data_IF_576957744716
#
_entry.id   IF_576957744716
#
_cell.length_a   1.000
_cell.length_b   1.000
_cell.length_c   1.000
_cell.angle_alpha   90.00
_cell.angle_beta   90.00
_cell.angle_gamma   90.00
#
_symmetry.space_group_name_H-M   'P 1'
#
loop_
_entity.id
_entity.type
_entity.pdbx_description
1 polymer ?
#
# COMPACT_ATOMS: atom_id res chain seq x y z
N UNK A 1 -15.46 17.76 13.87
CA UNK A 1 -14.28 17.46 13.90
C UNK A 1 -13.63 17.82 12.40
N UNK A 2 -12.74 18.67 12.21
CA UNK A 2 -12.18 19.12 10.77
C UNK A 2 -10.67 17.80 11.02
N UNK A 3 -11.26 17.50 9.95
CA UNK A 3 -10.13 16.01 8.92
C UNK A 3 -9.04 16.65 8.76
N UNK A 4 -7.88 15.94 9.69
CA UNK A 4 -6.40 16.36 9.53
C UNK A 4 -6.15 16.42 7.70
N UNK A 5 -5.22 17.24 7.30
CA UNK A 5 -4.57 17.49 6.14
C UNK A 5 -4.37 16.37 5.47
N UNK A 6 -3.06 15.74 6.40
CA UNK A 6 -2.73 14.57 5.47
C UNK A 6 -4.01 13.43 5.60
N UNK A 7 -4.77 13.14 6.07
CA UNK A 7 -6.06 12.44 6.10
C UNK A 7 -7.04 12.81 4.88
N UNK A 8 -7.22 13.86 4.80
CA UNK A 8 -8.22 14.95 3.55
C UNK A 8 -7.66 14.86 2.14
N UNK A 9 -6.12 15.22 2.02
CA UNK A 9 -5.73 15.33 0.87
C UNK A 9 -4.70 13.83 0.44
N UNK A 10 -4.97 12.59 1.04
CA UNK A 10 -4.73 11.51 0.67
C UNK A 10 -4.58 11.05 -0.71
N UNK A 11 -3.72 10.62 -1.33
CA UNK A 11 -4.02 9.84 -3.05
C UNK A 11 -5.06 8.33 -3.12
N UNK A 12 -5.79 8.82 -3.68
CA UNK A 12 -6.79 7.73 -4.21
C UNK A 12 -6.44 6.93 -5.31
N UNK A 13 -5.42 7.51 -6.08
CA UNK A 13 -5.44 7.00 -7.60
C UNK A 13 -3.55 6.87 -7.54
N UNK A 14 -3.23 5.98 -8.38
CA UNK A 14 -1.97 6.45 -8.83
C UNK A 14 -1.47 7.64 -9.53
N UNK A 15 -2.66 8.29 -10.30
CA UNK A 15 -2.25 9.78 -10.63
C UNK A 15 -1.88 10.49 -10.05
N UNK A 16 -2.28 10.42 -8.83
CA UNK A 16 -2.34 11.69 -7.41
C UNK A 16 -1.16 11.22 -6.66
N UNK A 17 -0.04 10.20 -6.60
CA UNK A 17 1.19 10.36 -5.77
C UNK A 17 2.15 11.40 -6.93
N UNK A 18 2.32 12.37 -6.19
CA UNK A 18 3.22 13.11 -6.56
C UNK A 18 4.74 12.75 -6.34
N UNK A 19 5.60 12.72 -7.14
CA UNK A 19 6.94 12.45 -7.35
C UNK A 19 7.59 11.18 -7.44
N UNK A 20 6.59 10.25 -7.38
CA UNK A 20 6.91 8.83 -7.75
C UNK A 20 6.32 7.84 -8.92
N UNK A 21 6.61 9.01 -9.89
CA UNK A 21 6.56 8.38 -11.43
C UNK A 21 7.16 7.14 -11.72
N UNK A 22 8.92 6.70 -11.11
CA UNK A 22 9.22 5.68 -11.30
C UNK A 22 8.69 4.39 -10.64
N UNK A 23 7.87 4.40 -9.99
CA UNK A 23 7.21 3.36 -8.96
C UNK A 23 5.58 3.44 -9.94
N UNK A 24 4.75 4.31 -9.86
CA UNK A 24 3.68 4.54 -9.88
C UNK A 24 2.91 3.91 -11.69
N UNK A 25 4.25 4.48 -12.44
CA UNK A 25 3.77 3.90 -14.26
C UNK A 25 3.91 2.67 -14.46
N UNK A 26 5.36 1.94 -13.47
CA UNK A 26 5.00 0.10 -13.38
C UNK A 26 3.98 -0.69 -13.31
N UNK A 27 3.66 0.02 -11.76
CA UNK A 27 2.16 -0.61 -10.89
C UNK A 27 1.07 -0.49 -11.95
N UNK A 28 0.96 0.73 -12.44
CA UNK A 28 0.01 1.27 -13.78
C UNK A 28 -0.01 0.22 -14.72
N UNK A 29 1.14 0.03 -15.08
CA UNK A 29 1.11 -0.52 -16.56
C UNK A 29 1.30 -2.33 -16.03
N UNK A 30 1.78 -2.94 -15.19
CA UNK A 30 0.95 -4.01 -14.05
C UNK A 30 0.14 -4.61 -14.28
N UNK A 31 -1.01 -3.52 -13.80
CA UNK A 31 -2.32 -3.82 -13.36
C UNK A 31 -3.68 -3.67 -15.01
N UNK A 32 -2.95 -2.85 -15.46
CA UNK A 32 -3.63 -2.75 -17.23
C UNK A 32 -2.97 -4.29 -17.95
N UNK A 33 -2.05 -4.33 -18.03
CA UNK A 33 -1.85 -5.51 -18.50
C UNK A 33 -1.97 -7.03 -17.71
N UNK A 34 -2.77 -7.01 -16.83
CA UNK A 34 -2.94 -8.30 -15.77
C UNK A 34 -1.72 -8.81 -15.29
N UNK A 35 -0.58 -8.38 -15.44
CA UNK A 35 0.87 -8.96 -14.90
C UNK A 35 0.82 -8.71 -13.71
N UNK A 36 -0.13 -8.73 -13.00
CA UNK A 36 0.50 -8.57 -11.12
C UNK A 36 1.33 -9.70 -10.49
N UNK A 37 1.75 -9.47 -9.20
CA UNK A 37 2.88 -10.27 -8.85
C UNK A 37 2.33 -10.89 -7.44
N UNK A 38 1.89 -11.88 -6.61
CA UNK A 38 2.03 -11.81 -5.34
C UNK A 38 2.43 -11.50 -4.39
N UNK A 39 3.71 -10.93 -4.57
CA UNK A 39 4.11 -10.08 -3.33
C UNK A 39 4.92 -9.08 -3.51
N UNK A 40 4.98 -7.83 -3.21
CA UNK A 40 5.12 -6.85 -3.18
C UNK A 40 6.01 -5.63 -2.13
N UNK A 41 7.31 -5.79 -2.01
CA UNK A 41 7.98 -4.58 -1.55
C UNK A 41 8.16 -3.07 -1.42
N UNK A 42 7.52 -2.33 -1.01
CA UNK A 42 7.65 -0.78 -1.02
C UNK A 42 8.70 -0.51 -0.37
N UNK A 43 9.63 0.34 -0.40
CA UNK A 43 10.92 0.77 0.72
C UNK A 43 11.09 2.05 0.11
N UNK A 44 11.33 2.79 1.44
CA UNK A 44 11.95 4.01 1.45
C UNK A 44 11.65 4.91 2.58
N UNK A 45 11.91 6.34 2.55
CA UNK A 45 12.15 7.16 3.69
C UNK A 45 10.11 7.39 4.08
N UNK A 46 10.19 8.01 4.84
CA UNK A 46 8.60 7.98 5.80
C UNK A 46 7.75 9.06 5.17
N UNK A 47 6.96 9.39 4.63
CA UNK A 47 5.99 10.10 4.31
C UNK A 47 5.79 10.57 2.54
N UNK A 48 6.59 9.37 1.82
CA UNK A 48 6.95 9.10 0.61
C UNK A 48 5.72 8.52 -0.34
N UNK A 49 4.62 8.31 0.40
CA UNK A 49 3.21 7.14 0.01
C UNK A 49 3.37 6.05 -0.23
N UNK A 50 4.13 5.22 0.64
CA UNK A 50 4.38 3.94 0.65
C UNK A 50 2.97 3.06 1.43
N UNK A 51 2.61 3.36 2.15
CA UNK A 51 1.38 2.75 2.81
C UNK A 51 -0.16 3.30 2.10
N UNK A 52 0.11 4.50 1.25
CA UNK A 52 -0.93 5.37 0.76
C UNK A 52 -0.91 4.43 -0.70
N UNK A 53 0.02 3.68 -1.58
CA UNK A 53 0.41 3.55 -2.71
C UNK A 53 -0.15 2.04 -2.84
N UNK A 54 0.55 1.44 -0.96
CA UNK A 54 -0.46 0.11 -0.64
C UNK A 54 -1.92 -0.22 -1.19
N UNK A 55 -2.65 0.74 -0.75
CA UNK A 55 -3.98 1.02 -0.47
C UNK A 55 -4.65 1.06 -1.84
N UNK A 56 -3.82 1.96 -2.74
CA UNK A 56 -4.35 2.15 -4.04
C UNK A 56 -4.37 0.77 -4.93
N UNK A 57 -3.18 0.40 -4.75
CA UNK A 57 -3.07 -1.10 -5.19
C UNK A 57 -4.05 -2.41 -4.86
N UNK A 58 -4.02 -2.34 -3.49
CA UNK A 58 -5.35 -2.74 -2.89
C UNK A 58 -6.41 -2.85 -3.44
N UNK A 59 -7.29 -1.78 -3.48
CA UNK A 59 -8.49 -1.06 -4.04
C UNK A 59 -8.45 -1.30 -5.90
N UNK A 60 -6.90 -0.96 -6.68
CA UNK A 60 -7.00 -1.48 -8.25
C UNK A 60 -6.75 -2.99 -8.04
N UNK A 61 -6.49 -3.59 -7.25
CA UNK A 61 -6.85 -5.18 -7.82
C UNK A 61 -7.75 -5.62 -7.47
N UNK A 62 -8.76 -5.11 -6.38
CA UNK A 62 -9.97 -5.45 -5.91
C UNK A 62 -11.23 -4.65 -6.44
N UNK A 63 -10.85 -3.37 -7.54
CA UNK A 63 -12.31 -2.69 -8.07
C UNK A 63 -12.47 -4.04 -8.79
N UNK A 64 -14.15 -3.80 -8.99
CA UNK A 64 -15.06 -4.71 -9.86
C UNK A 64 -14.50 -4.77 -11.23
N UNK A 65 -14.29 -3.43 -12.17
CA UNK A 65 -13.12 -3.35 -12.75
C UNK A 65 -12.01 -3.72 -13.19
N UNK A 66 -11.56 -4.32 -12.34
CA UNK A 66 -10.22 -4.39 -11.79
C UNK A 66 -9.34 -5.69 -12.64
N UNK A 67 -8.23 -6.06 -12.18
CA UNK A 67 -7.61 -4.96 -11.95
C UNK A 67 -7.44 -3.96 -13.03
N UNK A 68 -6.97 -2.94 -12.73
CA UNK A 68 -6.94 -1.40 -12.96
C UNK A 68 -6.26 -0.29 -12.30
N UNK A 69 -5.47 0.67 -12.98
CA UNK A 69 -4.90 1.90 -12.43
C UNK A 69 -5.81 2.44 -12.31
N UNK A 70 -6.95 2.68 -12.68
CA UNK A 70 -8.04 3.70 -12.48
C UNK A 70 -9.42 3.18 -12.03
N UNK A 71 -9.28 2.56 -10.50
CA UNK A 71 -10.59 1.85 -10.05
C UNK A 71 -11.99 3.07 -9.89
N UNK A 72 -12.71 2.30 -10.12
CA UNK A 72 -14.07 2.95 -10.15
C UNK A 72 -14.87 4.09 -9.67
N UNK A 73 -14.08 3.85 -8.64
CA UNK A 73 -15.05 4.76 -7.08
C UNK A 73 -16.06 4.75 -6.69
N UNK A 74 -16.70 3.64 -7.01
CA UNK A 74 -18.41 2.99 -6.58
C UNK A 74 -18.34 2.00 -6.31
N UNK A 75 -18.10 0.77 -6.45
CA UNK A 75 -18.53 -0.24 -5.89
C UNK A 75 -17.92 -0.71 -4.39
N UNK A 76 -18.07 -1.49 -3.75
CA UNK A 76 -18.15 -2.00 -2.46
C UNK A 76 -16.51 -1.85 -1.81
N UNK A 77 -15.94 -2.46 -2.93
CA UNK A 77 -14.01 -2.36 -2.85
C UNK A 77 -13.52 -1.11 -2.46
N UNK A 78 -14.09 -0.51 -3.82
CA UNK A 78 -13.53 1.07 -3.83
C UNK A 78 -14.10 1.92 -2.83
N UNK A 79 -15.29 1.71 -1.88
CA UNK A 79 -15.82 2.85 -0.87
C UNK A 79 -15.04 2.45 0.56
N UNK A 80 -15.01 1.27 0.56
CA UNK A 80 -14.27 0.81 1.42
C UNK A 80 -13.03 1.02 2.24
N UNK A 81 -12.00 1.17 0.49
CA UNK A 81 -10.42 1.27 0.62
C UNK A 81 -9.74 2.61 0.47
N UNK A 82 -11.07 3.54 0.51
CA UNK A 82 -10.41 5.15 0.28
C UNK A 82 -10.14 5.55 1.39
N UNK A 83 -9.41 6.60 1.33
CA UNK A 83 -8.46 6.93 2.64
C UNK A 83 -8.97 6.97 3.89
N UNK A 84 -10.12 7.12 3.88
CA UNK A 84 -11.20 7.26 5.49
C UNK A 84 -12.42 6.35 4.97
N UNK A 85 -12.37 5.26 4.28
CA UNK A 85 -13.34 3.95 4.35
C UNK A 85 -13.09 3.42 5.71
N UNK A 86 -14.76 2.74 5.43
CA UNK A 86 -14.40 1.73 6.98
C UNK A 86 -12.96 0.28 6.89
N UNK A 87 -12.66 -0.11 5.98
CA UNK A 87 -11.45 -0.71 5.14
C UNK A 87 -12.30 -1.72 4.68
N UNK A 88 -11.92 -3.09 3.98
CA UNK A 88 -12.38 -4.42 3.86
C UNK A 88 -12.00 -5.74 4.59
N UNK A 89 -12.65 -6.47 4.64
CA UNK A 89 -12.47 -7.94 5.66
C UNK A 89 -11.82 -8.23 4.62
N UNK A 90 -11.18 -8.01 3.19
CA UNK A 90 -10.21 -9.18 2.24
C UNK A 90 -9.07 -8.13 2.02
N UNK A 91 -9.08 -7.17 3.12
CA UNK A 91 -7.88 -6.17 2.73
C UNK A 91 -7.46 -5.96 4.32
N UNK A 92 -6.58 -7.01 4.64
CA UNK A 92 -5.84 -6.39 6.08
C UNK A 92 -4.41 -5.60 6.62
N UNK A 93 -4.45 -4.60 6.97
CA UNK A 93 -3.36 -4.06 7.05
C UNK A 93 -3.23 -4.24 8.75
N UNK A 94 -1.72 -4.06 8.26
CA UNK A 94 -0.94 -4.65 9.72
C UNK A 94 0.26 -3.68 10.10
N UNK A 95 0.41 -3.52 11.55
CA UNK A 95 1.38 -2.40 11.65
C UNK A 95 2.62 -3.62 12.38
N UNK A 96 3.64 -3.86 11.83
CA UNK A 96 4.79 -4.57 12.52
C UNK A 96 5.24 -4.19 13.48
N UNK A 97 4.68 -2.61 13.85
CA UNK A 97 5.46 -2.14 15.43
C UNK A 97 4.32 -2.51 16.25
N UNK A 98 3.14 -2.86 16.11
CA UNK A 98 2.18 -3.10 17.03
C UNK A 98 1.68 -4.48 17.07
N UNK A 99 1.66 -5.18 16.28
CA UNK A 99 1.12 -6.48 15.84
C UNK A 99 2.46 -7.34 15.06
N UNK A 100 3.69 -7.20 15.24
CA UNK A 100 4.96 -8.13 15.21
C UNK A 100 5.17 -8.98 15.36
N UNK A 101 4.11 -9.89 16.53
CA UNK A 101 4.36 -11.35 17.22
C UNK A 101 3.78 -12.07 16.39
N UNK A 102 5.07 -13.59 16.70
CA UNK A 102 4.50 -14.72 16.06
C UNK A 102 3.46 -15.28 15.75
N UNK A 103 2.25 -14.88 17.09
CA UNK A 103 1.30 -15.80 17.11
C UNK A 103 0.46 -14.84 16.08
N UNK A 104 0.10 -13.55 15.57
CA UNK A 104 -0.23 -12.87 14.43
C UNK A 104 -0.07 -12.68 13.13
N UNK A 105 1.12 -13.43 12.94
CA UNK A 105 1.67 -13.73 11.70
C UNK A 105 1.42 -15.62 11.61
N UNK A 106 0.88 -16.21 12.42
CA UNK A 106 0.07 -17.57 12.51
C UNK A 106 -0.93 -17.36 12.04
N UNK A 107 -1.18 -16.67 12.84
CA UNK A 107 -3.20 -15.96 12.82
C UNK A 107 -3.29 -16.02 10.85
N UNK A 108 -2.52 -14.82 10.23
CA UNK A 108 -2.25 -14.39 9.45
C UNK A 108 -1.88 -15.57 7.89
N UNK A 109 -1.38 -16.61 8.37
CA UNK A 109 -0.68 -17.51 7.30
C UNK A 109 -2.06 -18.26 7.51
N UNK A 110 -2.43 -19.05 8.74
CA UNK A 110 -3.65 -20.02 8.49
C UNK A 110 -4.87 -18.86 8.09
N UNK A 111 -5.41 -17.88 7.82
CA UNK A 111 -6.19 -17.08 7.06
C UNK A 111 -5.64 -16.99 5.79
N UNK A 112 -4.50 -16.63 5.44
CA UNK A 112 -4.58 -16.44 3.99
C UNK A 112 -5.20 -17.67 3.09
N UNK A 113 -5.25 -18.91 3.56
CA UNK A 113 -5.12 -20.09 2.69
C UNK A 113 -7.01 -20.04 2.42
N UNK A 114 -8.12 -19.17 3.58
CA UNK A 114 -9.57 -19.39 3.26
C UNK A 114 -9.52 -18.51 1.89
N UNK A 115 -10.65 -18.71 1.17
CA UNK A 115 -10.84 -17.99 -0.02
C UNK A 115 -11.25 -16.32 0.60
N UNK A 116 -11.18 -15.13 -0.12
CA UNK A 116 -11.93 -13.72 -0.06
C UNK A 116 -13.52 -13.71 0.17
N UNK A 117 -13.01 -13.30 0.73
CA UNK A 117 -15.03 -13.20 1.54
C UNK A 117 -16.07 -12.23 0.00
N UNK A 118 -15.35 -10.64 0.15
CA UNK A 118 -16.50 -10.13 -1.26
C UNK A 118 -15.55 -9.76 -2.60
N UNK A 119 -13.95 -9.97 -2.17
CA UNK A 119 -13.08 -9.22 -3.27
C UNK A 119 -12.54 -10.08 -4.14
N UNK A 120 -11.70 -10.25 -5.52
CA UNK A 120 -10.93 -10.79 -6.03
C UNK A 120 -10.25 -11.64 -5.39
N UNK A 121 -8.94 -10.72 -4.46
CA UNK A 121 -8.02 -11.11 -3.67
C UNK A 121 -8.05 -10.98 -2.52
N UNK A 122 -7.77 -11.49 -1.89
CA UNK A 122 -7.07 -11.02 0.21
C UNK A 122 -5.60 -10.74 -0.12
N UNK A 123 -5.74 -9.41 0.26
CA UNK A 123 -4.53 -8.77 -0.07
C UNK A 123 -3.96 -8.48 1.85
N UNK A 124 -2.75 -8.28 1.87
CA UNK A 124 -2.04 -8.21 3.28
C UNK A 124 -1.60 -7.15 2.95
N UNK A 125 -1.33 -6.10 3.64
CA UNK A 125 -0.11 -4.90 3.76
C UNK A 125 0.02 -4.95 5.29
N UNK A 126 1.74 -5.03 5.21
CA UNK A 126 2.04 -5.25 5.94
C UNK A 126 3.21 -3.84 6.07
N UNK A 127 2.94 -2.93 6.94
CA UNK A 127 3.68 -1.84 7.04
C UNK A 127 4.51 -2.03 8.09
N UNK A 128 5.46 -0.77 8.14
CA UNK A 128 6.95 -0.95 8.59
C UNK A 128 7.28 -2.87 8.90
N UNK A 129 7.57 -3.21 7.78
CA UNK A 129 7.71 -4.65 7.78
C UNK A 129 9.07 -5.05 8.49
N UNK A 130 9.93 -4.39 8.44
CA UNK A 130 11.32 -4.28 8.79
C UNK A 130 11.47 -5.01 10.70
N UNK A 131 10.34 -4.55 11.37
CA UNK A 131 9.72 -4.86 12.57
C UNK A 131 9.19 -6.48 12.57
N UNK A 132 8.85 -7.20 11.86
CA UNK A 132 8.69 -8.44 12.09
C UNK A 132 9.77 -9.09 12.65
N UNK A 133 9.79 -9.50 13.89
CA UNK A 133 10.77 -10.67 14.48
C UNK A 133 10.99 -11.66 13.65
N UNK A 134 12.28 -12.48 13.79
CA UNK A 134 12.59 -13.62 13.03
C UNK A 134 11.48 -14.81 13.04
N UNK A 135 10.98 -15.08 14.09
CA UNK A 135 9.63 -16.16 14.27
C UNK A 135 8.57 -15.45 13.72
N UNK A 136 8.08 -14.54 13.33
CA UNK A 136 7.16 -13.83 12.65
C UNK A 136 7.03 -13.98 11.17
N UNK A 137 8.43 -13.46 10.91
CA UNK A 137 8.84 -13.50 9.28
C UNK A 137 9.03 -14.73 8.87
N UNK A 138 9.48 -15.71 9.58
CA UNK A 138 9.56 -17.03 9.07
C UNK A 138 8.36 -18.22 9.08
N UNK A 139 6.98 -17.44 10.04
CA UNK A 139 5.81 -17.89 9.90
C UNK A 139 4.99 -17.60 8.70
N UNK A 140 5.04 -16.42 7.76
CA UNK A 140 5.12 -15.67 7.12
C UNK A 140 5.72 -17.01 5.73
N UNK A 141 6.85 -16.90 5.73
CA UNK A 141 7.99 -17.80 4.87
C UNK A 141 7.53 -18.48 3.72
N UNK A 142 6.40 -19.55 4.41
CA UNK A 142 5.71 -20.31 3.90
C UNK A 142 4.68 -20.14 2.76
N UNK A 143 3.43 -18.95 3.14
CA UNK A 143 3.00 -18.39 2.13
C UNK A 143 2.81 -17.32 1.42
N UNK A 144 4.34 -16.92 1.18
CA UNK A 144 4.69 -16.23 0.60
C UNK A 144 5.52 -16.63 -0.62
N UNK A 145 6.29 -17.63 -0.19
CA UNK A 145 6.63 -18.74 -1.12
C UNK A 145 6.06 -19.42 -1.90
N UNK A 146 4.68 -19.86 -1.42
CA UNK A 146 3.80 -20.79 -1.97
C UNK A 146 2.42 -20.05 -1.90
N UNK A 147 2.21 -18.75 -2.13
CA UNK A 147 0.71 -18.31 -1.83
C UNK A 147 -0.63 -18.86 -2.93
N UNK A 148 -0.82 -18.79 -2.48
CA UNK A 148 -2.83 -19.42 -3.02
C UNK A 148 -3.04 -18.29 -3.69
N UNK A 149 -3.73 -18.20 -5.49
CA UNK A 149 -3.57 -17.75 -6.38
C UNK A 149 -4.70 -16.64 -5.73
N UNK A 150 -4.96 -16.40 -4.76
CA UNK A 150 -6.25 -15.29 -4.46
C UNK A 150 -5.26 -14.38 -3.60
N UNK A 151 -4.09 -14.61 -2.73
CA UNK A 151 -3.68 -13.79 -1.91
C UNK A 151 -2.52 -13.05 -2.57
N UNK A 152 -2.14 -11.49 -2.10
CA UNK A 152 -1.31 -11.02 -2.29
C UNK A 152 -0.70 -10.49 -1.56
N UNK A 153 0.69 -10.17 -0.86
CA UNK A 153 1.25 -9.41 0.15
C UNK A 153 2.24 -7.95 -0.36
N UNK A 154 1.70 -7.13 0.73
CA UNK A 154 2.71 -5.57 0.24
C UNK A 154 2.88 -5.19 1.09
N UNK A 155 4.38 -5.54 1.63
CA UNK A 155 5.45 -4.94 2.56
C UNK A 155 5.51 -3.52 2.37
N UNK A 156 5.41 -3.09 3.19
CA UNK A 156 6.28 -1.92 3.30
C UNK A 156 6.60 -1.12 3.96
N UNK A 157 8.11 -0.63 4.06
CA UNK A 157 9.38 -0.34 4.69
C UNK A 157 9.79 0.40 4.28
N UNK A 158 10.87 1.17 5.86
CA UNK A 158 12.06 1.89 5.76
C UNK A 158 13.33 2.06 5.43
N UNK A 159 13.47 0.19 6.22
CA UNK A 159 14.45 -0.38 6.32
C UNK A 159 14.56 -1.57 5.18
N UNK A 160 14.51 -1.40 4.09
CA UNK A 160 14.67 -2.96 3.18
C UNK A 160 15.95 -3.84 3.53
N UNK A 161 17.08 -3.50 4.03
CA UNK A 161 18.34 -4.75 4.37
C UNK A 161 18.05 -4.79 5.83
N UNK A 162 17.00 -4.61 6.45
CA UNK A 162 16.64 -5.40 7.87
C UNK A 162 15.30 -6.41 7.89
N UNK A 163 14.96 -6.34 6.65
CA UNK A 163 13.88 -7.26 5.78
C UNK A 163 14.89 -8.55 5.46
N UNK A 164 14.33 -9.58 6.42
CA UNK A 164 14.88 -10.88 5.74
C UNK A 164 14.97 -11.35 4.46
N UNK A 165 16.42 -11.91 4.14
CA UNK A 165 16.60 -11.98 2.94
C UNK A 165 15.62 -13.01 1.85
N UNK A 166 15.00 -14.19 2.44
CA UNK A 166 14.13 -14.55 1.99
C UNK A 166 12.48 -14.25 1.78
N UNK A 167 12.21 -13.40 2.31
CA UNK A 167 10.87 -12.14 1.87
C UNK A 167 11.33 -11.48 1.09
N UNK A 168 12.42 -11.06 0.85
CA UNK A 168 13.02 -10.07 0.06
C UNK A 168 13.17 -10.30 -1.28
N UNK A 169 13.54 -11.80 -1.58
CA UNK A 169 13.93 -12.00 -2.63
C UNK A 169 12.84 -12.74 -3.73
N UNK A 170 11.61 -12.87 -2.82
CA UNK A 170 10.40 -13.23 -3.56
C UNK A 170 9.24 -11.97 -3.73
N UNK A 171 10.00 -10.93 -3.01
CA UNK A 171 9.02 -9.52 -3.48
C UNK A 171 9.55 -8.95 -5.13
N UNK A 172 8.46 -8.35 -5.67
CA UNK A 172 8.70 -7.15 -6.18
C UNK A 172 9.13 -5.55 -6.12
N UNK A 173 10.42 -5.33 -6.29
CA UNK A 173 10.43 -4.34 -5.41
C UNK A 173 10.56 -3.11 -5.97
N UNK A 174 9.94 -2.02 -4.94
CA UNK A 174 9.49 -0.95 -5.59
C UNK A 174 10.37 0.20 -4.64
N UNK A 175 11.42 1.12 -5.00
CA UNK A 175 12.00 1.84 -4.01
C UNK A 175 11.54 3.39 -3.89
N UNK A 176 10.54 3.77 -3.26
CA UNK A 176 10.24 5.24 -3.23
C UNK A 176 11.15 6.16 -2.44
N UNK A 177 11.39 7.43 -3.57
CA UNK A 177 12.64 8.42 -3.13
C UNK A 177 11.85 9.91 -2.32
N UNK A 178 12.64 10.51 -1.52
CA UNK A 178 12.15 11.95 -1.40
C UNK A 178 11.81 12.41 -2.94
N UNK A 179 10.30 13.32 -1.95
CA UNK A 179 9.80 13.71 -3.12
C UNK A 179 10.78 15.24 -3.19
N UNK A 180 11.04 15.85 -4.20
CA UNK A 180 11.97 16.84 -4.26
C UNK A 180 10.74 18.21 -4.38
N UNK A 181 11.63 19.19 -3.29
CA UNK A 181 11.13 20.49 -3.13
C UNK A 181 10.31 21.46 -3.69
N UNK A 182 10.95 21.72 -5.03
CA UNK A 182 9.78 22.21 -5.80
C UNK A 182 8.79 21.44 -6.13
N UNK A 183 8.53 19.89 -6.30
CA UNK A 183 7.27 19.00 -6.37
C UNK A 183 6.35 19.32 -5.29
N UNK A 184 7.14 19.55 -3.76
CA UNK A 184 6.65 19.10 -3.00
C UNK A 184 5.68 20.74 -2.53
N UNK A 185 6.35 21.53 -2.65
CA UNK A 185 5.84 22.96 -2.51
C UNK A 185 4.41 23.74 -3.63
N UNK A 186 4.72 22.99 -5.09
CA UNK A 186 3.41 23.36 -5.82
C UNK A 186 2.18 22.49 -5.26
N UNK A 187 2.45 21.47 -4.96
CA UNK A 187 1.38 20.52 -4.06
C UNK A 187 0.66 21.11 -3.04
N UNK A 188 1.34 21.66 -1.81
CA UNK A 188 1.27 22.43 -0.93
C UNK A 188 0.30 23.81 -1.17
N UNK A 189 1.08 24.08 -2.05
CA UNK A 189 0.07 25.43 -3.02
C UNK A 189 -1.25 25.08 -3.27
N UNK A 190 -1.42 24.02 -3.77
CA UNK A 190 -2.50 23.54 -4.17
C UNK A 190 -3.46 22.95 -3.12
N UNK A 191 -2.91 22.70 -2.04
CA UNK A 191 -3.40 22.00 -0.62
C UNK A 191 -4.12 23.46 -0.07
N UNK A 192 -3.40 24.65 -0.17
CA UNK A 192 -3.67 25.79 0.61
C UNK A 192 -5.10 26.65 -0.22
N UNK A 193 -4.64 26.62 -1.63
CA UNK A 193 -5.46 26.95 -2.47
C UNK A 193 -7.05 26.02 -1.89
N UNK A 194 -7.01 25.34 -2.31
CA UNK A 194 -8.17 24.13 -1.39
C UNK A 194 -9.08 24.43 -0.49
N UNK A 195 -8.12 24.52 0.80
CA UNK A 195 -8.23 25.27 1.68
C UNK A 195 -8.89 26.83 1.97
N UNK A 196 -8.63 27.32 0.70
CA UNK A 196 -8.77 29.27 1.07
C UNK A 196 -7.82 29.65 2.08
N UNK A 197 -6.68 28.65 1.86
CA UNK A 197 -5.32 29.67 2.87
C UNK A 197 -4.40 30.63 1.82
N UNK A 198 -4.06 31.41 1.82
CA UNK A 198 -3.20 32.96 1.39
C UNK A 198 -2.12 32.25 1.62
N UNK A 199 -0.94 32.21 0.82
CA UNK A 199 0.38 31.76 1.54
C UNK A 199 1.47 32.65 0.78
N UNK A 200 1.96 33.62 1.64
CA UNK A 200 2.98 34.44 1.37
C UNK A 200 4.23 33.98 0.60
N UNK A 201 4.81 35.05 -0.13
CA UNK A 201 5.65 34.77 -0.69
C UNK A 201 6.89 34.53 -0.16
N UNK A 202 7.34 33.42 0.08
CA UNK A 202 8.57 32.69 0.74
C UNK A 202 8.16 31.94 2.05
N UNK A 203 7.16 31.34 1.72
CA UNK A 203 7.06 29.98 2.93
C UNK A 203 7.53 28.98 2.05
#
# INVERSE_FOLDING_TARGET
MSLALYRKYRPSVFADVIGQEHVTVPLSNALESGKTHHAYLFSGPRGCGKTSSARIMARSLNCEKGPTPTPCGQCQSCTDLVANGPGSIDVIELDAATHGLVDDARDLRDKAFFAPVQSKYKIYIIDEAHQLGPGAANALLKVVEEPPAHVIFIFATTEPEKLISTIRSRTHHYPFRLVPPGTLATHLEKVCDAEGVKVDKGV
#
